data_IF_769329792468
#
_entry.id   IF_769329792468
#
_cell.length_a   1.000
_cell.length_b   1.000
_cell.length_c   1.000
_cell.angle_alpha   90.00
_cell.angle_beta   90.00
_cell.angle_gamma   90.00
#
_symmetry.space_group_name_H-M   'P 1'
#
loop_
_entity.id
_entity.type
_entity.pdbx_description
1 polymer ?
#
# COMPACT_ATOMS: atom_id res chain seq x y z
N UNK A 1 19.46 24.19 -19.27
CA UNK A 1 20.28 23.92 -17.80
C UNK A 1 19.30 24.69 -16.80
N UNK A 2 19.43 26.59 -17.08
CA UNK A 2 18.62 27.21 -16.37
C UNK A 2 17.04 26.72 -15.78
N UNK A 3 16.26 26.55 -16.76
CA UNK A 3 14.87 26.15 -16.84
C UNK A 3 14.47 24.92 -15.62
N UNK A 4 15.43 23.80 -16.21
CA UNK A 4 14.73 22.58 -15.59
C UNK A 4 15.24 22.80 -13.92
N UNK A 5 16.50 23.32 -13.80
CA UNK A 5 17.01 23.80 -12.30
C UNK A 5 15.63 24.80 -11.58
N UNK A 6 15.01 25.65 -12.41
CA UNK A 6 14.26 26.68 -11.87
C UNK A 6 12.85 25.65 -11.59
N UNK A 7 12.15 24.66 -12.72
CA UNK A 7 11.21 24.06 -12.23
C UNK A 7 11.39 22.69 -11.16
N UNK A 8 12.31 22.52 -11.20
CA UNK A 8 13.17 21.32 -9.92
C UNK A 8 12.70 22.06 -8.94
N UNK A 9 13.20 23.82 -8.69
CA UNK A 9 13.01 24.30 -7.38
C UNK A 9 12.12 24.20 -7.28
N UNK A 10 10.80 25.13 -7.93
CA UNK A 10 9.71 25.43 -8.25
C UNK A 10 8.91 23.85 -7.30
N UNK A 11 8.97 22.58 -8.49
CA UNK A 11 8.11 22.16 -7.58
C UNK A 11 8.61 21.00 -6.45
N UNK A 12 9.75 21.00 -5.60
CA UNK A 12 10.10 21.04 -4.73
C UNK A 12 9.70 21.96 -3.61
N UNK A 13 9.62 23.13 -3.77
CA UNK A 13 8.94 23.92 -2.97
C UNK A 13 7.75 23.84 -2.97
N UNK A 14 7.08 23.93 -3.69
CA UNK A 14 5.21 23.52 -3.79
C UNK A 14 5.29 21.90 -3.00
N UNK A 15 5.54 21.38 -3.33
CA UNK A 15 5.70 19.62 -2.39
C UNK A 15 5.79 19.63 -1.11
N UNK A 16 7.50 20.73 -0.60
CA UNK A 16 7.26 20.72 0.74
C UNK A 16 6.34 21.56 1.47
N UNK A 17 5.95 22.64 0.75
CA UNK A 17 4.39 23.89 1.23
C UNK A 17 3.16 23.01 1.37
N UNK A 18 3.07 22.16 0.49
CA UNK A 18 1.56 21.13 0.48
C UNK A 18 1.77 20.46 1.40
N UNK A 19 2.58 19.82 1.66
CA UNK A 19 2.80 18.61 2.55
C UNK A 19 3.14 18.92 3.81
N UNK A 20 3.90 20.48 4.02
CA UNK A 20 3.88 21.68 5.31
C UNK A 20 2.55 21.89 6.12
N UNK A 21 1.57 22.02 4.90
CA UNK A 21 0.48 22.78 5.03
C UNK A 21 -0.52 21.98 5.62
N UNK A 22 -0.11 20.41 5.27
CA UNK A 22 -1.08 19.18 5.38
C UNK A 22 -0.72 18.82 6.72
N UNK A 23 0.72 18.74 7.06
CA UNK A 23 0.66 18.23 8.48
C UNK A 23 0.65 19.65 9.52
N UNK A 24 0.50 21.05 8.81
CA UNK A 24 -0.26 21.70 10.36
C UNK A 24 -1.81 21.68 10.45
N UNK A 25 -2.30 21.20 9.51
CA UNK A 25 -3.68 21.29 9.31
C UNK A 25 -4.05 19.66 10.15
N UNK A 26 -3.45 19.09 9.74
CA UNK A 26 -3.28 17.69 10.31
C UNK A 26 -3.33 17.79 12.11
N UNK A 27 -2.25 18.60 12.33
CA UNK A 27 -2.26 18.75 13.80
C UNK A 27 -3.14 19.80 14.35
N UNK A 28 -3.54 20.73 13.54
CA UNK A 28 -4.80 21.70 14.14
C UNK A 28 -5.99 20.62 14.27
N UNK A 29 -6.46 19.74 13.93
CA UNK A 29 -7.50 18.89 13.69
C UNK A 29 -7.50 17.78 14.60
N UNK A 30 -5.86 17.45 14.81
CA UNK A 30 -5.86 16.20 15.93
C UNK A 30 -6.14 16.96 17.32
N UNK A 31 -5.80 18.45 17.57
CA UNK A 31 -5.89 19.16 18.70
C UNK A 31 -7.73 19.81 19.24
N UNK A 32 -8.31 20.10 18.08
CA UNK A 32 -9.66 20.45 17.67
C UNK A 32 -10.55 19.43 18.23
N UNK A 33 -10.19 18.48 16.97
CA UNK A 33 -11.01 17.12 17.85
C UNK A 33 -11.10 16.13 18.50
N UNK A 34 -9.53 15.72 18.98
CA UNK A 34 -9.49 14.64 19.90
C UNK A 34 -9.23 14.82 21.20
N UNK A 35 -9.47 14.39 22.08
CA UNK A 35 -9.63 14.92 23.84
C UNK A 35 -8.16 14.34 24.31
N UNK A 36 -7.76 14.90 24.52
CA UNK A 36 -6.34 14.87 25.24
C UNK A 36 -5.77 13.32 25.86
N UNK A 37 -6.72 12.70 26.24
CA UNK A 37 -6.77 11.20 27.18
C UNK A 37 -6.94 10.29 26.01
N UNK A 38 -7.31 10.52 24.65
CA UNK A 38 -6.87 9.94 23.86
C UNK A 38 -5.87 10.59 22.95
N UNK A 39 -5.43 11.09 23.08
CA UNK A 39 -3.92 11.00 22.64
C UNK A 39 -2.82 10.51 22.14
N UNK A 40 -2.56 9.50 23.63
CA UNK A 40 -1.39 7.99 23.37
C UNK A 40 -1.41 7.33 22.67
N UNK A 41 -3.37 6.83 22.49
CA UNK A 41 -3.74 5.92 21.29
C UNK A 41 -3.48 6.23 20.45
N UNK A 42 -3.70 7.50 19.79
CA UNK A 42 -3.47 7.99 18.20
C UNK A 42 -1.60 8.13 18.34
N UNK A 43 -0.98 8.56 19.36
CA UNK A 43 0.60 8.00 19.21
C UNK A 43 0.90 6.89 18.93
N UNK A 44 0.49 5.72 19.71
CA UNK A 44 0.62 4.27 19.51
C UNK A 44 0.21 4.19 18.33
N UNK A 45 -1.18 3.98 17.72
CA UNK A 45 -1.44 3.74 16.21
C UNK A 45 -0.17 4.21 15.25
N UNK A 46 0.52 5.38 15.23
CA UNK A 46 0.88 6.42 14.27
C UNK A 46 2.06 5.40 14.29
N UNK A 47 2.45 4.93 16.01
CA UNK A 47 3.46 3.94 15.74
C UNK A 47 3.64 2.99 15.21
N UNK A 48 2.43 2.39 15.62
CA UNK A 48 2.44 1.08 15.16
C UNK A 48 1.99 1.16 13.74
N UNK A 49 1.78 1.92 12.95
CA UNK A 49 1.61 1.91 11.52
C UNK A 49 3.23 2.02 10.44
N UNK A 50 3.71 3.09 11.38
CA UNK A 50 4.85 3.18 11.09
C UNK A 50 6.24 2.09 10.84
N UNK A 51 5.92 1.18 12.22
CA UNK A 51 6.71 -0.01 12.25
C UNK A 51 6.01 -1.14 11.28
N UNK A 52 4.82 -1.41 11.55
CA UNK A 52 4.61 -2.03 9.97
C UNK A 52 4.81 -1.65 8.52
N UNK A 53 5.04 -0.62 8.44
CA UNK A 53 5.51 -0.31 7.50
C UNK A 53 6.69 -0.19 7.00
N UNK A 54 7.86 -0.18 7.97
CA UNK A 54 9.49 0.16 7.83
C UNK A 54 9.87 -1.37 7.93
N UNK A 55 9.65 -1.76 9.33
CA UNK A 55 10.07 -3.28 9.77
C UNK A 55 9.42 -4.27 8.55
N UNK A 56 8.06 -4.45 7.96
CA UNK A 56 7.75 -5.11 7.38
C UNK A 56 7.07 -4.97 6.06
N UNK A 57 6.39 -4.16 6.11
CA UNK A 57 6.33 -4.24 4.49
C UNK A 57 7.37 -3.47 3.32
N UNK A 58 7.97 -2.50 3.93
CA UNK A 58 9.30 -2.44 3.19
C UNK A 58 10.36 -3.35 2.66
N UNK A 59 10.32 -4.28 3.70
CA UNK A 59 11.39 -5.74 3.96
C UNK A 59 10.36 -6.40 2.68
N UNK A 60 9.50 -6.88 3.25
CA UNK A 60 8.70 -8.09 2.28
C UNK A 60 8.71 -7.89 0.49
N UNK A 61 8.52 -6.18 0.74
CA UNK A 61 8.26 -6.16 -0.79
C UNK A 61 9.82 -6.05 -1.46
N UNK A 62 11.00 -5.57 -1.02
CA UNK A 62 12.09 -5.71 -1.38
C UNK A 62 12.77 -6.90 -1.40
N UNK A 63 12.65 -8.09 -1.00
CA UNK A 63 12.87 -9.41 -1.35
C UNK A 63 12.02 -10.03 -1.87
N UNK A 64 10.56 -9.94 -2.26
CA UNK A 64 10.02 -10.45 -3.23
C UNK A 64 10.90 -9.80 -4.53
N UNK A 65 10.92 -8.00 -4.70
CA UNK A 65 11.18 -7.23 -5.57
C UNK A 65 12.99 -8.28 -6.24
N UNK A 66 13.92 -8.99 -4.91
CA UNK A 66 15.14 -9.61 -5.64
C UNK A 66 14.85 -10.66 -5.71
N UNK A 67 13.71 -11.84 -5.18
CA UNK A 67 13.86 -13.23 -5.95
C UNK A 67 13.33 -13.24 -6.82
N UNK A 68 11.76 -12.15 -7.83
CA UNK A 68 11.48 -12.28 -9.11
C UNK A 68 12.66 -11.38 -10.03
N UNK A 69 13.46 -10.77 -9.70
CA UNK A 69 14.71 -10.47 -10.23
C UNK A 69 15.53 -11.58 -10.44
N UNK A 70 15.81 -12.01 -9.76
CA UNK A 70 17.05 -14.19 -9.74
C UNK A 70 16.26 -14.73 -10.66
N UNK A 71 15.00 -14.54 -10.39
CA UNK A 71 13.88 -15.67 -11.52
C UNK A 71 14.25 -14.85 -13.09
N UNK A 72 14.83 -14.17 -13.54
CA UNK A 72 15.52 -13.99 -14.86
C UNK A 72 14.33 -13.67 -16.22
N UNK A 73 13.08 -13.49 -16.09
CA UNK A 73 12.24 -13.41 -16.43
C UNK A 73 11.89 -11.86 -17.43
N UNK A 74 11.09 -11.44 -18.91
CA UNK A 74 11.22 -10.07 -19.08
C UNK A 74 10.15 -9.62 -18.59
N UNK A 75 9.09 -10.30 -18.09
CA UNK A 75 7.88 -9.98 -17.28
C UNK A 75 8.16 -10.00 -15.98
N UNK A 76 9.08 -9.88 -15.69
CA UNK A 76 9.32 -9.58 -13.98
C UNK A 76 9.32 -8.36 -13.15
N UNK A 77 9.65 -7.29 -14.34
CA UNK A 77 9.12 -5.43 -14.01
C UNK A 77 7.30 -5.35 -13.57
N UNK A 78 6.53 -5.84 -14.52
CA UNK A 78 5.28 -5.96 -14.52
C UNK A 78 5.00 -6.20 -13.61
N UNK A 79 5.05 -7.49 -12.99
CA UNK A 79 4.11 -8.40 -12.27
C UNK A 79 4.86 -7.97 -11.24
N UNK A 80 6.16 -7.53 -10.71
CA UNK A 80 6.74 -6.61 -9.19
C UNK A 80 5.65 -5.69 -9.67
N UNK A 81 5.23 -4.39 -10.30
CA UNK A 81 4.71 -3.35 -9.97
C UNK A 81 3.14 -3.57 -9.45
N UNK A 82 2.44 -5.04 -10.31
CA UNK A 82 1.34 -5.17 -9.54
C UNK A 82 1.20 -5.93 -7.78
N UNK A 83 2.40 -6.48 -7.97
CA UNK A 83 2.32 -7.03 -6.43
C UNK A 83 2.48 -6.50 -5.35
N UNK A 84 3.19 -5.48 -6.13
CA UNK A 84 3.83 -4.03 -4.59
C UNK A 84 2.34 -3.33 -4.71
N UNK A 85 1.44 -3.09 -5.65
CA UNK A 85 0.22 -2.57 -6.12
C UNK A 85 -0.94 -3.28 -4.75
N UNK A 86 -0.05 -4.33 -4.97
CA UNK A 86 -1.68 -5.15 -3.95
C UNK A 86 -1.57 -5.12 -2.98
N UNK A 87 -0.04 -5.21 -1.73
CA UNK A 87 0.63 -5.26 -0.77
C UNK A 87 -0.19 -3.45 -0.17
N UNK A 88 0.47 -2.81 -0.68
CA UNK A 88 0.34 -1.48 -0.38
C UNK A 88 -1.48 -1.19 -0.37
N UNK A 89 -2.35 -1.88 -1.50
CA UNK A 89 -3.89 -1.35 -0.83
C UNK A 89 -4.05 -2.13 0.41
N UNK A 90 -3.70 -3.55 0.04
CA UNK A 90 -4.27 -4.41 1.33
C UNK A 90 -3.76 -3.88 2.70
N UNK A 91 -2.25 -3.38 2.85
CA UNK A 91 -1.74 -2.47 3.83
C UNK A 91 -2.97 -1.20 4.31
N UNK A 92 -3.16 -0.49 3.35
CA UNK A 92 -4.19 0.61 3.25
C UNK A 92 -5.31 -0.07 3.96
N UNK A 93 -6.02 -0.66 3.56
CA UNK A 93 -6.99 -1.76 3.76
C UNK A 93 -7.24 -1.97 5.10
N UNK A 94 -5.91 -2.50 5.50
CA UNK A 94 -5.77 -3.20 7.07
C UNK A 94 -6.07 -2.05 8.02
N UNK A 95 -4.92 -0.73 7.63
CA UNK A 95 -4.88 0.02 8.66
C UNK A 95 -5.93 0.98 8.64
N UNK A 96 -7.37 1.08 7.82
CA UNK A 96 -8.76 1.10 7.89
C UNK A 96 -9.35 0.72 8.51
N UNK A 97 -9.46 -0.90 8.58
CA UNK A 97 -10.29 -1.57 9.11
C UNK A 97 -9.80 -2.33 10.66
N UNK A 98 -8.76 -2.09 10.74
CA UNK A 98 -8.18 -3.26 12.29
C UNK A 98 -8.55 -2.16 13.47
N UNK A 99 -8.58 -0.66 13.52
CA UNK A 99 -9.42 -0.13 14.27
C UNK A 99 -10.81 -0.17 14.64
N UNK A 100 -11.71 -0.45 13.60
CA UNK A 100 -12.95 -0.86 13.58
C UNK A 100 -13.39 -2.43 14.16
N UNK A 101 -11.83 -3.53 14.05
CA UNK A 101 -12.19 -4.38 14.58
C UNK A 101 -11.71 -4.53 16.39
N UNK A 102 -10.94 -3.64 16.64
CA UNK A 102 -10.25 -3.51 17.80
C UNK A 102 -11.87 -2.70 18.62
N UNK A 103 -12.33 -1.96 17.79
CA UNK A 103 -13.77 -1.27 18.32
C UNK A 103 -14.71 -2.62 18.57
N UNK A 104 -15.02 -3.28 18.13
CA UNK A 104 -16.04 -4.07 17.98
C UNK A 104 -15.62 -4.68 19.32
N UNK A 105 -14.69 -5.11 19.42
CA UNK A 105 -14.34 -6.11 20.63
C UNK A 105 -14.22 -5.37 22.23
N UNK A 106 -14.59 -4.28 22.23
CA UNK A 106 -14.93 -3.20 23.28
C UNK A 106 -16.01 -3.19 23.93
N UNK A 107 -16.77 -3.96 22.87
CA UNK A 107 -18.84 -4.18 23.15
C UNK A 107 -19.71 -2.35 22.60
N UNK A 108 -19.73 -2.10 22.03
CA UNK A 108 -19.79 -1.02 21.81
C UNK A 108 -21.91 -0.77 22.50
N UNK A 109 -22.30 0.24 23.07
CA UNK A 109 -23.67 0.82 23.49
C UNK A 109 -24.69 0.29 22.79
N UNK A 110 -24.24 0.46 21.58
CA UNK A 110 -25.41 0.30 20.26
C UNK A 110 -25.04 -0.97 19.17
N UNK A 111 -25.37 -1.61 19.19
CA UNK A 111 -25.13 -3.08 18.42
C UNK A 111 -25.56 -2.48 16.44
N UNK A 112 -25.58 -1.50 16.30
CA UNK A 112 -26.51 -1.42 14.97
C UNK A 112 -24.87 -0.25 14.35
N UNK A 113 -24.42 -0.35 15.07
CA UNK A 113 -22.75 1.02 14.91
C UNK A 113 -21.63 -0.12 14.20
N UNK A 114 -21.64 -0.77 14.42
CA UNK A 114 -21.07 -2.25 13.88
C UNK A 114 -21.38 -2.98 13.63
N UNK A 115 -22.07 -3.18 12.34
CA UNK A 115 -22.98 -3.94 12.08
C UNK A 115 -22.67 -5.58 11.69
N UNK A 116 -21.33 -5.29 10.69
CA UNK A 116 -20.60 -6.06 10.23
C UNK A 116 -19.65 -6.70 10.48
N UNK A 117 -19.60 -7.99 10.27
CA UNK A 117 -18.25 -8.89 10.79
C UNK A 117 -16.42 -7.96 9.98
N UNK A 118 -15.98 -7.11 10.44
CA UNK A 118 -14.81 -6.73 9.93
C UNK A 118 -13.54 -7.45 9.94
N UNK A 119 -13.28 -8.60 10.77
CA UNK A 119 -12.46 -9.51 10.66
C UNK A 119 -12.95 -10.65 9.42
N UNK A 120 -13.66 -10.64 9.28
CA UNK A 120 -14.05 -12.06 8.21
C UNK A 120 -14.08 -11.02 6.74
N UNK A 121 -14.61 -9.86 6.27
CA UNK A 121 -14.70 -8.87 5.80
C UNK A 121 -12.94 -8.79 5.11
N UNK A 122 -12.70 -8.28 6.27
CA UNK A 122 -10.80 -7.78 5.46
C UNK A 122 -10.18 -9.16 5.58
N UNK A 123 -10.38 -10.47 5.97
CA UNK A 123 -10.24 -11.74 5.23
C UNK A 123 -9.92 -12.05 4.02
N UNK A 124 -11.65 -12.02 3.96
CA UNK A 124 -11.71 -11.86 2.33
C UNK A 124 -11.74 -11.28 1.17
N UNK A 125 -11.74 -10.04 1.82
CA UNK A 125 -10.48 -9.19 0.96
C UNK A 125 -9.29 -9.05 0.86
N UNK A 126 -8.44 -9.76 1.12
CA UNK A 126 -6.97 -10.42 1.15
C UNK A 126 -7.52 -11.38 0.51
N UNK A 127 -7.88 -12.62 0.58
CA UNK A 127 -8.50 -13.25 -0.53
C UNK A 127 -8.40 -13.06 -1.49
N UNK A 128 -9.25 -12.13 -1.73
CA UNK A 128 -10.56 -11.92 -3.23
C UNK A 128 -8.69 -10.89 -3.96
N UNK A 129 -8.11 -9.99 -3.22
CA UNK A 129 -6.95 -9.55 -3.42
C UNK A 129 -5.52 -10.24 -4.09
N UNK A 130 -5.29 -11.39 -3.45
CA UNK A 130 -4.61 -11.99 -3.20
C UNK A 130 -4.57 -12.85 -4.67
N UNK A 131 -6.32 -13.45 -4.69
CA UNK A 131 -6.51 -14.08 -6.18
C UNK A 131 -6.49 -13.39 -7.36
N UNK A 132 -6.92 -12.51 -7.44
CA UNK A 132 -6.77 -11.72 -8.62
C UNK A 132 -5.34 -10.91 -8.95
N UNK A 133 -4.73 -10.40 -7.76
CA UNK A 133 -2.86 -10.53 -7.86
C UNK A 133 -2.53 -11.87 -8.76
N UNK A 134 -2.77 -12.89 -8.45
CA UNK A 134 -2.03 -14.59 -8.81
C UNK A 134 -2.44 -14.46 -10.05
N UNK A 135 -3.66 -14.41 -10.40
CA UNK A 135 -4.42 -14.78 -11.64
C UNK A 135 -3.48 -13.54 -12.51
N UNK A 136 -3.34 -12.52 -12.41
CA UNK A 136 -2.94 -11.74 -13.44
C UNK A 136 -1.66 -12.01 -13.50
N UNK A 137 -1.17 -11.82 -12.55
CA UNK A 137 0.63 -11.92 -12.56
C UNK A 137 0.60 -13.25 -13.73
N UNK A 138 0.04 -14.62 -13.34
CA UNK A 138 0.01 -15.98 -14.05
C UNK A 138 -0.21 -15.45 -15.36
N UNK A 139 -1.35 -14.51 -15.92
CA UNK A 139 -1.25 -14.28 -16.89
C UNK A 139 -0.43 -13.36 -17.94
N UNK A 140 0.11 -12.55 -17.30
CA UNK A 140 1.22 -12.00 -17.85
C UNK A 140 2.41 -12.68 -18.12
N UNK A 141 2.84 -13.87 -17.26
CA UNK A 141 3.63 -14.74 -17.25
C UNK A 141 3.47 -15.81 -18.06
N UNK A 142 2.30 -15.88 -18.37
CA UNK A 142 2.30 -16.74 -19.59
C UNK A 142 2.06 -16.32 -20.98
N UNK A 143 1.95 -14.91 -20.99
CA UNK A 143 2.20 -14.16 -22.35
C UNK A 143 3.38 -14.25 -22.58
N UNK A 144 3.80 -13.65 -21.78
CA UNK A 144 5.78 -13.14 -21.79
C UNK A 144 6.16 -14.54 -22.14
N UNK A 145 6.17 -16.00 -21.97
CA UNK A 145 6.68 -17.25 -22.26
C UNK A 145 6.40 -17.03 -23.44
N UNK A 146 4.98 -17.05 -24.25
CA UNK A 146 4.09 -17.08 -25.27
C UNK A 146 5.55 -16.26 -26.68
N UNK A 147 5.78 -15.20 -26.17
CA UNK A 147 6.41 -14.05 -27.20
C UNK A 147 8.08 -14.62 -27.46
N UNK A 148 8.42 -15.23 -26.24
CA UNK A 148 10.03 -15.74 -26.30
C UNK A 148 10.31 -16.88 -27.07
N UNK A 149 8.62 -17.63 -27.44
CA UNK A 149 8.94 -18.97 -28.07
C UNK A 149 8.69 -18.63 -30.21
N UNK A 150 8.52 -17.12 -30.55
CA UNK A 150 8.20 -17.27 -31.57
C UNK A 150 9.79 -17.44 -31.87
N UNK A 151 10.02 -18.32 -33.52
CA UNK A 151 11.49 -17.98 -34.05
C UNK A 151 11.51 -17.09 -34.79
N UNK A 152 12.37 -16.39 -35.05
CA UNK A 152 13.07 -15.54 -35.75
C UNK A 152 13.30 -15.45 -37.37
N UNK A 153 12.09 -15.64 -38.11
CA UNK A 153 11.75 -16.40 -39.25
C UNK A 153 12.15 -14.98 -40.43
N UNK A 154 13.28 -14.82 -40.17
CA UNK A 154 13.72 -13.38 -41.10
C UNK A 154 15.41 -13.57 -40.60
N UNK A 155 16.12 -14.44 -41.98
CA UNK A 155 17.32 -14.32 -42.52
C UNK A 155 18.02 -15.16 -43.46
N UNK A 156 17.41 -15.05 -44.52
CA UNK A 156 17.96 -15.50 -45.86
C UNK A 156 17.83 -14.28 -46.78
#
# INVERSE_FOLDING_TARGET
MSTEIKRMRVARTVLILIGTAGLVFGLYVLFDTVRITRLPGVALWIGAAIVLHDAVLAPVVFFLGLLLRRAGHRATGTILVLVQGAIVVGSIMTLIVVPAIVAQGLSPNNPSILPLDYGRNLALFWAALALVTTVWAGLLYARSRRANQRPSSRQS
#
